data_IF_028078319825
#
_entry.id   IF_028078319825
#
_cell.length_a   1.000
_cell.length_b   1.000
_cell.length_c   1.000
_cell.angle_alpha   90.00
_cell.angle_beta   90.00
_cell.angle_gamma   90.00
#
_symmetry.space_group_name_H-M   'P 1'
#
loop_
_entity.id
_entity.type
_entity.pdbx_description
1 polymer ?
#
# COMPACT_ATOMS: atom_id res chain seq x y z
N UNK A 1 -49.87 -21.35 -66.01
CA UNK A 1 -51.09 -20.97 -65.85
C UNK A 1 -51.50 -20.55 -64.38
N UNK A 2 -52.34 -19.33 -64.75
CA UNK A 2 -53.33 -18.51 -63.89
C UNK A 2 -52.77 -19.09 -62.18
N UNK A 3 -52.81 -17.60 -61.42
CA UNK A 3 -53.57 -16.44 -61.92
C UNK A 3 -53.49 -15.91 -60.55
N UNK A 4 -53.71 -14.67 -60.35
CA UNK A 4 -54.00 -13.54 -59.65
C UNK A 4 -54.66 -13.77 -58.29
N UNK A 5 -54.74 -13.29 -57.06
CA UNK A 5 -55.87 -12.23 -56.79
C UNK A 5 -55.53 -11.45 -55.53
N UNK A 6 -55.44 -10.18 -55.48
CA UNK A 6 -55.16 -9.13 -54.60
C UNK A 6 -56.02 -9.23 -53.20
N UNK A 7 -56.15 -8.81 -52.21
CA UNK A 7 -56.75 -8.56 -51.05
C UNK A 7 -56.04 -7.39 -50.27
N UNK A 8 -56.36 -6.77 -49.83
CA UNK A 8 -56.25 -5.18 -49.02
C UNK A 8 -56.42 -5.04 -47.81
N UNK A 9 -55.20 -4.24 -47.22
CA UNK A 9 -55.72 -3.67 -45.75
C UNK A 9 -56.24 -4.46 -44.63
N UNK A 10 -55.38 -4.06 -43.92
CA UNK A 10 -55.80 -3.09 -42.51
C UNK A 10 -54.44 -2.82 -41.39
N UNK A 11 -53.96 -1.56 -41.56
CA UNK A 11 -53.30 -1.28 -40.40
C UNK A 11 -53.39 -0.87 -38.95
N UNK A 12 -52.53 -1.90 -37.92
CA UNK A 12 -53.20 -1.58 -36.95
C UNK A 12 -51.37 -1.16 -36.42
N UNK A 13 -51.36 -0.28 -35.75
CA UNK A 13 -50.49 0.65 -35.41
C UNK A 13 -50.23 -0.27 -34.26
N UNK A 14 -49.11 -1.27 -33.51
CA UNK A 14 -48.52 -1.45 -32.27
C UNK A 14 -47.59 -0.62 -32.19
N UNK A 15 -48.28 0.13 -31.05
CA UNK A 15 -47.19 0.97 -30.21
C UNK A 15 -46.30 0.31 -29.74
N UNK A 16 -45.11 -0.39 -29.82
CA UNK A 16 -43.71 -0.73 -28.71
C UNK A 16 -43.38 0.29 -27.85
N UNK A 17 -43.89 0.11 -26.73
CA UNK A 17 -43.52 0.37 -25.45
C UNK A 17 -42.03 -0.04 -25.06
N UNK A 18 -40.74 0.83 -25.23
CA UNK A 18 -39.37 0.40 -25.21
C UNK A 18 -39.22 0.83 -23.70
N UNK A 19 -39.37 -0.03 -22.93
CA UNK A 19 -39.18 -0.19 -21.63
C UNK A 19 -37.43 0.24 -21.29
N UNK A 20 -36.99 1.48 -20.75
CA UNK A 20 -35.45 1.82 -20.80
C UNK A 20 -35.39 1.15 -19.46
N UNK A 21 -34.77 -0.06 -19.47
CA UNK A 21 -33.96 -0.60 -18.01
C UNK A 21 -32.86 0.35 -17.67
N UNK A 22 -33.02 1.32 -16.94
CA UNK A 22 -32.15 2.25 -16.25
C UNK A 22 -31.30 1.06 -15.54
N UNK A 23 -30.04 1.07 -16.23
CA UNK A 23 -28.80 0.01 -15.47
C UNK A 23 -28.15 1.23 -14.36
N UNK A 24 -28.89 1.22 -13.12
CA UNK A 24 -28.31 1.43 -11.90
C UNK A 24 -26.86 1.29 -11.56
N UNK A 25 -25.89 1.24 -12.45
CA UNK A 25 -24.86 0.86 -12.26
C UNK A 25 -23.73 2.49 -11.47
N UNK A 26 -23.48 1.90 -10.10
CA UNK A 26 -22.60 2.89 -9.21
C UNK A 26 -22.43 4.41 -9.58
N UNK A 27 -23.60 4.87 -8.95
CA UNK A 27 -23.65 6.40 -9.17
C UNK A 27 -23.76 7.04 -7.74
N UNK A 28 -24.41 6.55 -6.80
CA UNK A 28 -25.24 7.14 -5.77
C UNK A 28 -23.95 7.70 -4.85
N UNK A 29 -22.93 7.32 -4.34
CA UNK A 29 -22.12 8.08 -3.30
C UNK A 29 -21.45 9.77 -4.05
N UNK A 30 -21.68 9.77 -5.35
CA UNK A 30 -21.11 11.46 -6.12
C UNK A 30 -22.21 12.19 -5.61
N UNK A 31 -23.61 11.79 -5.74
CA UNK A 31 -25.06 12.66 -5.43
C UNK A 31 -25.18 12.83 -3.98
N UNK A 32 -24.95 11.65 -3.07
CA UNK A 32 -25.01 12.15 -1.46
C UNK A 32 -23.84 13.11 -0.97
N UNK A 33 -23.23 12.79 -1.39
CA UNK A 33 -21.88 14.03 -0.80
C UNK A 33 -22.10 15.29 -1.36
N UNK A 34 -22.50 15.61 -2.84
CA UNK A 34 -22.65 16.49 -3.78
C UNK A 34 -23.82 17.46 -3.00
N UNK A 35 -24.76 16.69 -2.48
CA UNK A 35 -25.95 17.07 -1.81
C UNK A 35 -25.51 17.43 -0.14
N UNK A 36 -24.86 17.27 0.23
CA UNK A 36 -24.21 17.82 1.16
C UNK A 36 -22.97 19.00 1.47
N UNK A 37 -23.09 19.54 -0.06
CA UNK A 37 -22.06 20.42 0.13
C UNK A 37 -20.54 19.94 0.31
N UNK A 38 -20.13 18.46 0.18
CA UNK A 38 -18.27 18.11 0.92
C UNK A 38 -18.05 17.86 -0.65
N UNK A 39 -16.66 18.50 -0.16
CA UNK A 39 -15.44 18.54 -0.97
C UNK A 39 -15.34 16.71 -1.21
N UNK A 40 -15.29 15.88 -2.02
CA UNK A 40 -14.42 14.61 -2.31
C UNK A 40 -13.38 14.48 -2.96
N UNK A 41 -12.33 13.68 -1.37
CA UNK A 41 -10.79 13.67 -1.85
C UNK A 41 -10.82 11.72 -2.15
N UNK A 42 -10.48 11.27 -3.30
CA UNK A 42 -10.35 10.23 -3.33
C UNK A 42 -8.76 9.81 -2.89
N UNK A 43 -8.23 8.97 -2.07
CA UNK A 43 -7.18 8.54 -1.52
C UNK A 43 -6.94 6.94 -1.45
N UNK A 44 -5.67 6.77 -2.45
CA UNK A 44 -5.71 5.11 -2.97
C UNK A 44 -4.89 4.67 -1.80
N UNK A 45 -5.21 3.74 -1.34
CA UNK A 45 -4.16 2.53 -0.59
C UNK A 45 -4.26 1.35 -1.11
N UNK A 46 -3.61 0.39 -0.08
CA UNK A 46 -3.16 -0.52 -0.21
C UNK A 46 -3.60 -1.55 0.99
N UNK A 47 -4.16 -2.84 1.25
CA UNK A 47 -4.64 -3.16 2.22
C UNK A 47 -5.60 -2.68 3.34
N UNK A 48 -5.93 -2.95 4.48
CA UNK A 48 -6.73 -2.99 5.25
C UNK A 48 -6.30 -1.76 6.55
N UNK A 49 -5.21 -1.33 7.07
CA UNK A 49 -4.71 -0.85 7.99
C UNK A 49 -5.11 0.60 7.47
N UNK A 50 -6.27 1.00 7.52
CA UNK A 50 -7.10 2.33 7.43
C UNK A 50 -7.77 2.75 8.44
N UNK A 51 -7.62 2.45 10.25
CA UNK A 51 -8.63 3.13 10.64
C UNK A 51 -8.13 4.61 11.06
N UNK A 52 -7.06 5.18 11.30
CA UNK A 52 -6.14 6.54 10.90
C UNK A 52 -7.21 7.48 9.43
N UNK A 53 -7.80 7.34 8.99
CA UNK A 53 -8.29 7.74 8.11
C UNK A 53 -9.62 7.91 8.31
N UNK A 54 -10.28 7.23 9.25
CA UNK A 54 -11.78 7.47 10.09
C UNK A 54 -11.25 8.74 10.90
N UNK A 55 -9.92 8.37 11.66
CA UNK A 55 -10.22 9.76 12.38
C UNK A 55 -9.74 11.57 11.20
N UNK A 56 -9.08 11.01 10.35
CA UNK A 56 -8.77 12.03 10.02
C UNK A 56 -10.48 12.68 9.05
N UNK A 57 -11.25 11.74 8.81
CA UNK A 57 -12.52 12.11 8.36
C UNK A 57 -13.00 12.98 9.40
N UNK A 58 -13.54 12.68 10.84
CA UNK A 58 -13.91 13.24 11.29
C UNK A 58 -13.51 14.61 12.22
N UNK A 59 -12.02 14.68 11.53
CA UNK A 59 -11.31 16.01 11.87
C UNK A 59 -11.54 17.30 10.75
N UNK A 60 -11.75 16.06 9.78
CA UNK A 60 -12.21 17.10 8.29
C UNK A 60 -13.59 17.44 8.04
N UNK A 61 -14.67 17.83 8.73
CA UNK A 61 -16.40 17.33 8.64
C UNK A 61 -16.22 19.08 8.57
N UNK A 62 -15.43 19.57 9.89
CA UNK A 62 -15.52 21.07 9.69
C UNK A 62 -15.07 21.85 8.62
N UNK A 63 -14.27 21.30 8.19
CA UNK A 63 -13.87 21.87 6.39
C UNK A 63 -14.58 21.46 5.30
N UNK A 64 -15.88 20.14 5.72
CA UNK A 64 -16.70 20.00 4.43
C UNK A 64 -16.19 19.47 3.49
N UNK A 65 -15.05 18.64 4.01
CA UNK A 65 -13.99 17.98 3.07
C UNK A 65 -14.07 16.01 3.88
N UNK A 66 -14.67 15.15 3.06
CA UNK A 66 -14.21 13.71 3.18
C UNK A 66 -13.40 13.35 2.05
N UNK A 67 -12.51 12.25 2.30
CA UNK A 67 -11.62 11.34 2.58
C UNK A 67 -12.22 9.84 1.89
N UNK A 68 -12.44 9.64 0.61
CA UNK A 68 -12.80 8.54 0.16
C UNK A 68 -12.02 7.44 -0.22
N UNK A 69 -11.77 6.34 0.57
CA UNK A 69 -10.70 5.34 0.10
C UNK A 69 -10.44 4.70 -1.10
N UNK A 70 -9.95 4.69 -1.89
CA UNK A 70 -9.48 3.92 -3.08
C UNK A 70 -8.38 2.47 -2.64
N UNK A 71 -9.07 1.38 -2.23
CA UNK A 71 -8.57 0.10 -2.51
C UNK A 71 -7.55 -0.54 -3.40
N UNK A 72 -6.56 -0.88 -3.68
CA UNK A 72 -5.60 -1.65 -4.63
C UNK A 72 -5.12 -2.88 -3.86
N UNK A 73 -5.48 -3.51 -4.43
CA UNK A 73 -4.30 -5.10 -4.08
C UNK A 73 -3.30 -5.02 -4.24
N UNK A 74 -2.07 -4.77 -4.77
CA UNK A 74 -0.78 -4.39 -5.60
C UNK A 74 -0.37 -2.95 -5.24
N UNK A 75 1.06 -2.98 -5.40
CA UNK A 75 2.13 -1.56 -5.06
C UNK A 75 2.21 -0.95 -6.25
N UNK A 76 1.66 -1.68 -7.38
CA UNK A 76 2.43 -1.34 -8.93
C UNK A 76 1.16 -0.29 -9.26
N UNK A 77 0.06 -0.57 -9.04
CA UNK A 77 -0.96 0.39 -9.71
C UNK A 77 -1.34 1.59 -9.05
N UNK A 78 -1.60 1.86 -7.75
CA UNK A 78 -1.53 2.98 -7.07
C UNK A 78 -1.31 4.16 -7.78
N UNK A 79 0.21 4.62 -8.17
CA UNK A 79 0.90 5.47 -8.29
C UNK A 79 0.24 6.26 -9.84
N UNK A 80 -0.06 4.96 -10.84
CA UNK A 80 -0.58 4.99 -12.09
C UNK A 80 -1.97 5.82 -12.28
N UNK A 81 -2.63 5.20 -11.12
CA UNK A 81 -4.06 5.99 -11.15
C UNK A 81 -3.98 7.41 -10.44
N UNK A 82 -3.12 7.54 -9.66
CA UNK A 82 -2.56 8.52 -9.59
C UNK A 82 -1.97 9.64 -10.21
N UNK A 83 -1.35 9.43 -11.34
CA UNK A 83 -1.01 9.91 -12.40
C UNK A 83 -2.23 10.37 -13.58
N UNK A 84 -2.66 9.61 -13.60
CA UNK A 84 -3.64 9.57 -14.83
C UNK A 84 -4.92 10.50 -14.22
N UNK A 85 -5.41 10.24 -12.83
CA UNK A 85 -6.12 11.21 -12.00
C UNK A 85 -7.16 10.59 -11.75
N UNK A 86 -6.91 8.81 -11.60
CA UNK A 86 -8.39 8.01 -11.42
C UNK A 86 -8.47 8.49 -9.79
N UNK A 87 -7.42 8.85 -9.15
CA UNK A 87 -7.38 9.32 -8.06
C UNK A 87 -6.68 10.75 -7.40
N UNK A 88 -6.96 11.19 -6.35
CA UNK A 88 -6.53 12.32 -6.16
C UNK A 88 -5.48 12.42 -5.54
N UNK A 89 -5.40 11.78 -4.29
CA UNK A 89 -3.74 11.39 -3.62
C UNK A 89 -3.88 9.64 -3.13
N UNK A 90 -2.24 9.32 -3.15
CA UNK A 90 -2.41 8.37 -2.55
C UNK A 90 -1.59 7.67 -1.22
N UNK A 91 -1.32 6.92 -0.52
CA UNK A 91 -0.88 6.95 0.76
C UNK A 91 -0.77 5.32 1.13
N UNK A 92 0.01 4.57 0.38
CA UNK A 92 0.33 3.04 0.54
C UNK A 92 2.04 2.87 0.51
N UNK A 93 2.89 3.87 -0.32
CA UNK A 93 4.21 4.02 -0.18
C UNK A 93 5.54 4.31 0.53
N UNK A 94 6.58 3.80 1.05
CA UNK A 94 7.48 4.52 1.68
C UNK A 94 8.34 5.32 0.22
N UNK A 95 9.33 6.84 0.52
CA UNK A 95 10.13 7.43 -0.12
C UNK A 95 10.65 7.17 -1.29
N UNK A 96 11.53 5.70 -0.87
CA UNK A 96 12.45 5.17 -1.99
C UNK A 96 11.47 4.19 -2.58
N UNK A 97 10.52 3.73 -2.23
CA UNK A 97 9.37 3.20 -3.90
C UNK A 97 8.98 4.06 -4.22
N UNK A 98 8.62 5.45 -3.75
CA UNK A 98 8.26 6.55 -4.50
C UNK A 98 9.28 7.00 -5.58
N UNK A 99 10.12 7.68 -5.29
CA UNK A 99 11.50 7.57 -6.03
C UNK A 99 11.46 7.03 -7.06
N UNK A 100 11.85 5.30 -6.59
CA UNK A 100 11.83 4.46 -7.86
C UNK A 100 10.89 4.51 -8.87
N UNK A 101 9.92 4.39 -8.64
CA UNK A 101 8.91 4.30 -10.05
C UNK A 101 8.57 5.80 -10.02
N UNK A 102 8.78 6.99 -9.71
CA UNK A 102 9.03 7.79 -10.52
C UNK A 102 9.74 8.20 -11.40
N UNK A 103 11.23 7.32 -11.21
CA UNK A 103 12.31 7.40 -12.35
C UNK A 103 12.15 6.28 -13.05
N UNK A 104 11.11 5.50 -12.79
CA UNK A 104 11.19 3.75 -13.95
C UNK A 104 10.39 4.53 -14.56
N UNK A 105 9.08 5.34 -14.28
CA UNK A 105 7.75 5.14 -15.26
C UNK A 105 7.32 6.52 -15.46
N UNK A 106 8.32 7.98 -14.97
CA UNK A 106 8.23 9.10 -15.52
C UNK A 106 7.11 9.54 -14.55
N UNK A 107 6.40 8.92 -13.97
CA UNK A 107 5.09 9.82 -12.90
C UNK A 107 5.49 11.44 -12.86
N UNK A 108 4.49 12.10 -12.68
CA UNK A 108 4.55 13.56 -12.23
C UNK A 108 3.54 13.57 -11.01
N UNK A 109 4.39 12.91 -10.00
CA UNK A 109 3.85 12.88 -8.94
C UNK A 109 5.01 13.24 -7.61
N UNK A 110 4.36 14.06 -6.46
CA UNK A 110 5.94 13.69 -5.24
C UNK A 110 4.58 13.75 -4.30
N UNK A 111 5.18 13.38 -3.06
CA UNK A 111 5.35 13.11 -1.42
C UNK A 111 4.65 14.84 -0.76
N UNK A 112 3.58 14.85 -0.35
CA UNK A 112 3.23 16.07 0.08
C UNK A 112 3.63 15.90 1.75
N UNK A 113 3.60 14.85 2.05
CA UNK A 113 3.61 14.81 3.91
C UNK A 113 3.98 13.64 3.91
N UNK A 114 4.64 13.03 5.12
CA UNK A 114 5.37 12.15 6.20
C UNK A 114 3.76 11.41 6.60
N UNK A 115 4.12 10.32 7.20
CA UNK A 115 2.89 9.77 7.36
C UNK A 115 3.34 8.60 8.43
N UNK A 116 3.97 7.13 8.29
CA UNK A 116 4.22 6.19 8.97
C UNK A 116 5.74 5.64 8.81
N UNK A 117 6.39 4.97 9.54
CA UNK A 117 7.15 4.24 9.78
C UNK A 117 6.56 2.54 9.65
N UNK A 118 7.16 1.00 9.22
CA UNK A 118 6.45 0.35 9.88
C UNK A 118 7.94 -0.73 9.21
N UNK A 119 8.71 -1.22 9.90
CA UNK A 119 9.67 -2.50 9.86
C UNK A 119 9.30 -3.42 9.19
N UNK A 120 10.38 -4.02 7.96
CA UNK A 120 9.95 -4.97 7.13
C UNK A 120 10.55 -6.10 8.10
N UNK A 121 9.22 -7.25 8.19
CA UNK A 121 9.99 -8.25 9.44
C UNK A 121 9.84 -9.57 8.69
N UNK A 122 10.89 -10.82 9.23
CA UNK A 122 11.01 -12.34 9.00
C UNK A 122 9.56 -12.49 9.77
N UNK A 123 9.07 -13.58 9.28
CA UNK A 123 8.03 -14.14 9.94
C UNK A 123 8.21 -15.52 9.83
N UNK A 124 8.05 -16.30 10.23
CA UNK A 124 8.58 -18.11 9.95
C UNK A 124 7.61 -18.96 10.14
N UNK A 125 7.62 -19.41 9.09
CA UNK A 125 6.72 -21.25 9.54
C UNK A 125 7.35 -22.13 10.55
N UNK A 126 6.18 -22.41 11.50
CA UNK A 126 6.00 -22.26 12.78
C UNK A 126 6.68 -23.66 12.79
N UNK A 127 6.68 -24.34 11.53
CA UNK A 127 6.53 -26.23 11.76
C UNK A 127 8.51 -26.37 11.24
N UNK A 128 8.84 -25.22 10.71
CA UNK A 128 10.35 -25.33 9.84
C UNK A 128 11.14 -24.35 10.84
N UNK A 129 10.83 -23.22 11.23
CA UNK A 129 11.66 -22.43 11.68
C UNK A 129 10.88 -21.91 13.16
N UNK A 130 11.72 -21.92 14.20
CA UNK A 130 11.14 -21.59 15.86
C UNK A 130 12.08 -19.56 15.71
N UNK A 131 13.27 -19.56 15.66
CA UNK A 131 13.98 -18.39 15.51
C UNK A 131 14.95 -18.16 14.20
N UNK A 132 15.55 -17.68 14.57
CA UNK A 132 16.75 -17.15 13.07
C UNK A 132 18.16 -17.86 13.30
N UNK A 133 18.08 -18.86 15.00
CA UNK A 133 19.33 -19.63 14.81
C UNK A 133 19.28 -20.96 14.48
N UNK A 134 17.77 -21.04 14.19
CA UNK A 134 17.59 -22.56 13.65
C UNK A 134 17.67 -22.19 12.22
N UNK A 135 17.72 -21.74 11.34
CA UNK A 135 18.16 -21.53 10.13
C UNK A 135 19.29 -22.36 9.83
N UNK A 136 19.76 -22.71 8.27
CA UNK A 136 20.62 -23.49 7.83
C UNK A 136 20.16 -24.13 6.43
N UNK A 137 21.46 -24.91 6.08
CA UNK A 137 21.56 -24.83 4.22
C UNK A 137 20.27 -25.48 3.94
N UNK A 138 19.85 -24.93 2.52
CA UNK A 138 18.77 -25.47 1.91
C UNK A 138 17.18 -24.63 2.69
N UNK A 139 17.18 -23.83 3.80
CA UNK A 139 16.07 -23.23 3.96
C UNK A 139 15.62 -21.86 3.34
N UNK A 140 14.73 -21.67 2.83
CA UNK A 140 13.87 -21.14 1.53
C UNK A 140 13.27 -19.67 2.48
N UNK A 141 13.75 -18.90 1.92
CA UNK A 141 13.50 -17.26 2.34
C UNK A 141 12.74 -16.32 1.17
N UNK A 142 11.39 -16.22 1.21
CA UNK A 142 10.55 -15.62 0.02
C UNK A 142 10.90 -14.13 0.68
N UNK A 143 10.82 -13.30 -0.09
CA UNK A 143 10.94 -11.78 -0.35
C UNK A 143 10.20 -10.95 -0.93
N UNK A 144 9.77 -9.77 -0.77
CA UNK A 144 9.67 -8.93 -2.28
C UNK A 144 10.50 -8.96 -3.70
N UNK A 145 9.56 -8.84 -4.37
CA UNK A 145 10.20 -9.02 -6.12
C UNK A 145 10.49 -7.54 -6.27
N UNK A 146 10.06 -6.40 -5.59
CA UNK A 146 10.50 -5.04 -6.69
C UNK A 146 11.84 -4.70 -5.90
N UNK A 147 12.34 -3.79 -6.36
CA UNK A 147 13.53 -3.72 -6.52
C UNK A 147 14.09 -3.14 -5.22
N UNK A 148 12.49 -1.96 -4.37
CA UNK A 148 13.31 -1.36 -3.19
C UNK A 148 12.78 -2.03 -1.67
N UNK A 149 11.84 -2.62 -1.81
CA UNK A 149 11.42 -3.88 -0.72
C UNK A 149 12.20 -5.18 -1.05
N UNK A 150 12.64 -5.83 -2.16
CA UNK A 150 13.74 -6.61 -2.33
C UNK A 150 15.00 -6.36 -1.79
N UNK A 151 15.43 -5.13 -2.22
CA UNK A 151 16.88 -4.46 -1.23
C UNK A 151 16.79 -4.63 -0.11
N UNK A 152 15.64 -3.85 0.78
CA UNK A 152 15.12 -3.94 2.29
C UNK A 152 15.09 -5.72 2.65
N UNK A 153 14.74 -6.29 1.81
CA UNK A 153 14.76 -7.68 2.75
C UNK A 153 15.96 -8.08 2.69
N UNK A 154 17.12 -7.93 1.78
CA UNK A 154 18.33 -8.46 1.59
C UNK A 154 19.06 -8.09 3.11
N UNK A 155 18.77 -6.68 2.79
CA UNK A 155 19.74 -5.85 3.92
C UNK A 155 19.04 -6.98 5.15
N UNK A 156 17.98 -6.99 5.44
CA UNK A 156 17.38 -7.41 6.38
C UNK A 156 18.15 -8.76 7.04
N UNK A 157 18.32 -9.54 6.27
CA UNK A 157 18.89 -10.92 5.71
C UNK A 157 20.36 -10.85 6.42
N UNK A 158 20.98 -9.89 5.81
CA UNK A 158 22.19 -9.58 6.15
C UNK A 158 22.47 -8.92 7.63
N UNK A 159 21.85 -8.22 7.76
CA UNK A 159 21.51 -7.85 9.30
C UNK A 159 21.86 -9.11 10.29
N UNK A 160 20.30 -9.50 9.42
CA UNK A 160 20.48 -11.27 10.26
C UNK A 160 21.61 -12.48 10.31
N UNK A 161 22.75 -11.54 9.59
CA UNK A 161 23.87 -12.61 9.16
C UNK A 161 23.91 -13.75 8.44
N UNK A 162 23.21 -13.67 7.82
CA UNK A 162 22.75 -14.86 7.05
C UNK A 162 23.37 -14.55 5.52
N UNK A 163 23.58 -13.39 4.89
CA UNK A 163 24.09 -13.09 3.24
C UNK A 163 24.79 -12.41 3.84
N UNK A 164 25.92 -11.22 2.76
CA UNK A 164 26.74 -10.19 2.79
C UNK A 164 26.47 -9.87 1.24
N UNK A 165 25.94 -8.42 1.17
CA UNK A 165 25.99 -8.23 -0.54
C UNK A 165 26.97 -7.08 -0.10
N UNK A 166 27.39 -6.27 -1.62
CA UNK A 166 27.73 -5.43 -2.35
C UNK A 166 27.48 -4.16 -1.60
N UNK A 167 28.29 -3.64 -0.78
CA UNK A 167 28.49 -2.22 0.02
C UNK A 167 27.72 -1.02 -0.99
N UNK A 168 28.30 -1.22 -2.08
CA UNK A 168 28.51 -0.22 -3.26
C UNK A 168 26.74 -0.20 -3.93
N UNK A 169 26.28 -0.80 -3.58
CA UNK A 169 24.48 -1.17 -3.72
C UNK A 169 23.44 -0.52 -2.98
N UNK A 170 24.30 -0.09 -1.98
CA UNK A 170 23.27 0.76 -0.57
C UNK A 170 22.47 -0.29 -0.31
N UNK A 171 21.13 0.37 -0.35
CA UNK A 171 20.28 -0.17 0.53
C UNK A 171 18.98 -0.60 -0.37
N UNK A 172 19.55 -0.67 -2.05
CA UNK A 172 18.99 -1.64 -2.94
C UNK A 172 19.51 -2.56 -3.66
N UNK A 173 20.17 -3.28 -2.97
CA UNK A 173 21.49 -5.04 -3.40
C UNK A 173 19.76 -6.07 -3.70
N UNK A 174 20.52 -6.31 -5.18
CA UNK A 174 19.32 -7.59 -5.99
C UNK A 174 20.47 -8.65 -5.66
N UNK A 175 19.42 -9.80 -5.76
CA UNK A 175 19.65 -11.20 -5.57
C UNK A 175 21.66 -12.01 -6.10
N UNK A 176 21.55 -10.95 -7.71
CA UNK A 176 22.90 -10.64 -8.17
C UNK A 176 24.64 -9.99 -7.19
N UNK A 177 23.55 -9.03 -6.13
CA UNK A 177 24.86 -8.25 -5.48
C UNK A 177 25.05 -8.99 -3.96
N UNK A 178 24.78 -10.66 -4.10
CA UNK A 178 25.11 -11.23 -2.86
C UNK A 178 26.27 -11.41 -3.22
N UNK A 179 27.38 -11.29 -2.04
CA UNK A 179 28.52 -11.45 -2.74
C UNK A 179 29.11 -13.29 -1.66
N UNK A 180 28.20 -13.24 -0.79
CA UNK A 180 28.74 -14.54 0.19
C UNK A 180 27.51 -14.77 0.80
N UNK A 181 27.42 -15.95 1.02
CA UNK A 181 26.02 -16.92 2.01
C UNK A 181 26.87 -17.42 3.33
N UNK A 182 26.19 -16.89 4.19
CA UNK A 182 27.45 -17.19 5.66
C UNK A 182 26.40 -18.46 6.12
N UNK A 183 24.77 -18.79 5.38
CA UNK A 183 24.24 -19.90 5.44
C UNK A 183 23.88 -20.02 3.93
N UNK A 184 23.60 -21.18 3.22
CA UNK A 184 23.53 -21.42 1.77
C UNK A 184 21.58 -21.60 1.46
N UNK A 185 20.76 -20.13 2.08
CA UNK A 185 19.57 -20.31 2.25
C UNK A 185 19.06 -19.76 0.75
N UNK A 186 18.14 -20.20 0.09
CA UNK A 186 17.58 -19.96 -0.88
C UNK A 186 16.86 -18.74 -0.97
N UNK A 187 16.63 -17.85 -1.76
CA UNK A 187 15.65 -16.58 -1.76
C UNK A 187 14.90 -16.84 -2.78
N UNK A 188 13.63 -16.95 -2.57
CA UNK A 188 12.51 -16.65 -3.48
C UNK A 188 12.03 -15.42 -3.40
N UNK A 189 11.82 -14.75 -4.55
CA UNK A 189 11.05 -13.88 -4.62
C UNK A 189 9.46 -13.81 -5.30
N UNK A 190 8.62 -12.89 -5.08
CA UNK A 190 7.11 -13.03 -5.07
C UNK A 190 6.38 -11.83 -4.72
N UNK A 191 5.49 -11.25 -5.76
CA UNK A 191 4.78 -10.04 -5.63
C UNK A 191 4.80 -9.47 -3.84
N UNK A 192 4.71 -8.86 -3.45
CA UNK A 192 4.43 -8.24 -1.89
C UNK A 192 3.18 -8.98 -1.28
N UNK A 193 2.00 -8.61 -1.70
CA UNK A 193 0.86 -9.00 -1.30
C UNK A 193 0.70 -10.61 -1.41
N UNK A 194 1.59 -11.48 -2.00
CA UNK A 194 1.07 -12.87 -2.10
C UNK A 194 2.25 -13.39 -1.33
N UNK A 195 3.30 -13.23 -0.79
CA UNK A 195 3.67 -13.40 0.43
C UNK A 195 3.48 -14.01 1.65
N UNK A 196 2.63 -14.00 2.18
CA UNK A 196 2.11 -14.63 3.57
C UNK A 196 1.27 -15.57 2.82
N UNK A 197 0.50 -15.60 1.78
CA UNK A 197 -0.16 -17.15 1.16
C UNK A 197 0.99 -18.31 0.92
N UNK A 198 2.03 -17.93 -0.12
CA UNK A 198 2.79 -18.75 0.19
C UNK A 198 3.89 -19.18 1.33
N UNK A 199 4.10 -18.39 2.85
CA UNK A 199 4.56 -19.15 4.00
C UNK A 199 4.46 -20.15 4.39
N UNK A 200 3.12 -21.10 4.11
CA UNK A 200 3.68 -22.30 4.54
C UNK A 200 4.41 -23.45 3.41
N UNK A 201 4.74 -22.85 2.52
CA UNK A 201 5.47 -23.84 1.37
C UNK A 201 7.13 -23.06 1.82
N UNK A 202 7.18 -21.92 2.51
CA UNK A 202 8.77 -21.59 2.74
C UNK A 202 9.28 -21.69 4.07
N UNK A 203 10.54 -21.68 4.45
CA UNK A 203 11.13 -21.87 6.07
C UNK A 203 10.23 -20.55 6.78
N UNK A 204 10.95 -19.21 5.57
CA UNK A 204 10.40 -17.80 5.99
C UNK A 204 9.94 -16.85 4.80
N UNK A 205 9.29 -15.92 5.28
CA UNK A 205 9.30 -14.54 4.74
C UNK A 205 9.20 -13.27 4.96
N UNK A 206 10.02 -12.48 3.87
CA UNK A 206 10.18 -10.84 4.51
C UNK A 206 8.69 -10.23 4.15
N UNK A 207 7.81 -9.70 5.12
CA UNK A 207 6.43 -9.89 4.77
C UNK A 207 6.67 -8.01 5.25
N UNK A 208 5.89 -7.15 4.22
CA UNK A 208 5.88 -5.56 4.44
C UNK A 208 4.47 -5.39 5.40
N UNK A 209 5.02 -4.65 6.92
CA UNK A 209 3.59 -4.27 7.96
C UNK A 209 2.45 -4.10 7.67
N UNK A 210 2.10 -3.64 6.33
CA UNK A 210 0.73 -3.48 6.30
C UNK A 210 0.32 -4.59 5.43
N UNK A 211 0.77 -5.44 4.70
CA UNK A 211 0.37 -7.01 4.61
C UNK A 211 0.22 -7.47 5.57
N UNK A 212 1.35 -7.70 6.71
CA UNK A 212 0.90 -8.67 7.61
C UNK A 212 0.08 -8.37 8.11
N UNK A 213 -0.26 -7.17 8.50
CA UNK A 213 -1.25 -6.68 9.07
C UNK A 213 -2.78 -7.09 8.43
N UNK A 214 -3.13 -6.66 7.20
CA UNK A 214 -3.83 -7.47 6.75
C UNK A 214 -4.04 -9.09 6.46
N UNK A 215 -3.15 -9.77 6.62
CA UNK A 215 -2.93 -11.01 6.76
C UNK A 215 -3.38 -10.96 8.35
N UNK A 216 -3.60 -10.59 8.98
CA UNK A 216 -3.80 -11.00 10.59
C UNK A 216 -3.00 -11.49 11.22
N UNK A 217 -1.78 -10.90 10.99
CA UNK A 217 -0.32 -11.82 11.78
C UNK A 217 -0.05 -10.78 12.97
N UNK A 218 0.68 -10.54 13.70
CA UNK A 218 0.81 -9.99 15.10
C UNK A 218 2.58 -9.58 14.92
N UNK A 219 2.64 -8.52 14.15
CA UNK A 219 3.96 -8.09 13.77
C UNK A 219 5.37 -8.36 14.69
N UNK A 220 4.64 -8.28 16.87
CA UNK A 220 5.71 -9.09 17.23
C UNK A 220 5.68 -10.16 17.93
N UNK A 221 4.66 -10.91 17.78
CA UNK A 221 4.41 -12.36 18.38
C UNK A 221 4.90 -12.93 17.23
N UNK A 222 4.26 -12.40 15.88
CA UNK A 222 4.83 -13.79 14.76
C UNK A 222 5.84 -13.82 13.72
N UNK A 223 6.54 -12.61 13.80
CA UNK A 223 7.95 -12.46 14.12
C UNK A 223 8.88 -13.12 14.75
N UNK A 224 9.95 -13.36 13.77
CA UNK A 224 11.28 -13.72 14.41
C UNK A 224 12.27 -12.94 14.10
N UNK A 225 12.26 -11.65 13.00
CA UNK A 225 13.17 -11.12 13.00
C UNK A 225 12.50 -9.47 12.51
N UNK A 226 13.38 -8.09 12.60
CA UNK A 226 13.16 -7.50 12.42
C UNK A 226 14.01 -5.74 11.64
N UNK A 227 13.96 -5.34 10.72
CA UNK A 227 14.34 -4.46 9.98
C UNK A 227 14.45 -3.50 11.38
N UNK A 228 15.93 -2.66 11.26
CA UNK A 228 16.56 -1.81 12.02
C UNK A 228 15.90 -0.43 11.77
N UNK A 229 14.84 0.29 12.58
CA UNK A 229 14.73 1.45 11.84
C UNK A 229 14.62 2.49 12.90
N UNK A 230 15.56 2.50 13.70
CA UNK A 230 15.83 3.27 14.84
C UNK A 230 16.82 4.44 13.97
N UNK A 231 16.40 5.81 13.62
CA UNK A 231 17.38 6.87 13.09
C UNK A 231 18.68 6.86 13.48
N UNK A 232 18.94 6.56 15.05
CA UNK A 232 20.52 7.26 15.51
C UNK A 232 21.52 5.70 15.23
N UNK A 233 20.88 4.86 14.91
CA UNK A 233 21.76 3.42 14.29
C UNK A 233 21.26 3.17 12.71
N UNK A 234 20.77 3.51 12.17
CA UNK A 234 20.29 3.13 10.67
C UNK A 234 19.90 4.77 9.99
N UNK A 235 21.37 4.98 9.13
CA UNK A 235 21.34 6.87 8.59
C UNK A 235 19.86 6.71 7.35
N UNK A 236 19.56 5.52 7.19
CA UNK A 236 18.60 5.40 5.46
C UNK A 236 17.32 5.53 6.04
N UNK A 237 16.85 5.48 7.33
CA UNK A 237 15.57 5.08 8.10
C UNK A 237 14.86 6.48 7.29
N UNK A 238 15.07 7.51 7.18
CA UNK A 238 14.31 8.71 6.50
C UNK A 238 13.35 8.60 4.77
N UNK A 239 14.29 7.31 4.14
CA UNK A 239 13.69 6.57 3.07
C UNK A 239 12.53 6.09 3.34
N UNK A 240 12.65 4.88 4.65
CA UNK A 240 11.65 4.15 4.43
C UNK A 240 10.43 5.22 5.27
N UNK A 241 10.72 6.35 5.62
CA UNK A 241 8.98 6.38 5.88
C UNK A 241 7.83 6.81 4.72
N UNK A 242 6.55 6.32 5.16
CA UNK A 242 5.45 6.64 4.10
C UNK A 242 5.06 7.71 3.91
N UNK A 243 4.48 8.12 2.60
CA UNK A 243 3.70 9.08 2.36
C UNK A 243 2.52 9.33 2.21
N UNK A 244 1.82 10.45 1.97
CA UNK A 244 0.85 11.03 1.19
C UNK A 244 1.40 11.74 -0.06
N UNK A 245 1.26 11.31 -1.08
CA UNK A 245 1.57 11.41 -2.56
C UNK A 245 0.16 12.25 -3.22
N UNK A 246 0.94 13.35 -4.12
CA UNK A 246 0.13 14.06 -5.31
C UNK A 246 0.47 14.06 -6.17
N UNK A 247 0.04 14.52 -7.23
CA UNK A 247 0.05 14.83 -8.63
C UNK A 247 1.08 16.50 -8.51
N UNK A 248 2.14 16.75 -9.05
CA UNK A 248 3.13 17.50 -9.03
C UNK A 248 2.37 18.89 -8.97
N UNK A 249 1.56 18.60 -10.24
CA UNK A 249 0.44 20.23 -10.41
C UNK A 249 -0.52 21.01 -8.98
N UNK A 250 -0.62 19.55 -8.72
CA UNK A 250 -1.82 19.74 -7.81
C UNK A 250 -0.87 19.52 -6.07
N UNK A 251 0.32 19.55 -5.60
CA UNK A 251 0.97 19.37 -4.52
C UNK A 251 0.39 20.37 -3.68
N UNK A 252 0.32 21.97 -4.00
CA UNK A 252 -0.11 23.25 -3.15
C UNK A 252 -1.61 23.08 -3.19
N UNK A 253 -2.32 22.56 -3.51
CA UNK A 253 -3.82 22.31 -3.36
C UNK A 253 -4.28 22.32 -2.02
N UNK A 254 -4.80 23.37 -1.40
CA UNK A 254 -5.36 24.13 -0.10
C UNK A 254 -6.62 22.97 0.39
N UNK A 255 -6.94 21.83 -0.48
CA UNK A 255 -7.88 20.71 0.02
C UNK A 255 -6.80 19.47 0.57
N UNK A 256 -5.94 19.40 -0.24
CA UNK A 256 -4.76 18.35 -0.14
C UNK A 256 -3.99 18.82 1.25
N UNK A 257 -3.61 19.93 1.25
CA UNK A 257 -3.13 20.26 2.14
C UNK A 257 -3.75 20.14 3.44
N UNK A 258 -5.27 20.57 3.91
CA UNK A 258 -6.42 20.18 4.73
C UNK A 258 -6.17 18.97 5.33
N UNK A 259 -6.01 17.52 4.09
CA UNK A 259 -5.91 16.50 4.37
C UNK A 259 -4.94 16.38 5.31
N UNK A 260 -3.43 16.50 4.85
CA UNK A 260 -2.24 16.41 5.11
C UNK A 260 -2.43 16.86 6.73
N UNK A 261 -2.90 18.06 7.24
CA UNK A 261 -2.68 18.47 8.63
C UNK A 261 -3.29 17.46 9.56
N UNK A 262 -5.20 17.38 8.66
CA UNK A 262 -5.79 16.65 9.81
C UNK A 262 -5.17 15.12 9.62
N UNK A 263 -4.24 14.53 9.08
CA UNK A 263 -3.20 13.16 9.28
C UNK A 263 -2.41 13.38 10.15
N UNK A 264 -1.52 14.61 10.18
CA UNK A 264 -0.43 15.32 11.06
C UNK A 264 -0.98 15.73 12.71
N UNK A 265 -2.14 15.32 12.87
CA UNK A 265 -2.58 15.46 14.21
C UNK A 265 -2.16 14.78 15.52
N UNK A 266 -2.62 14.71 16.62
CA UNK A 266 -2.27 14.15 17.14
C UNK A 266 -3.74 12.97 17.76
N UNK A 267 -4.59 12.99 17.24
CA UNK A 267 -5.48 12.04 17.24
C UNK A 267 -5.30 10.81 16.30
N UNK A 268 -4.92 11.08 15.15
CA UNK A 268 -4.61 9.82 14.42
C UNK A 268 -3.32 9.81 14.69
N UNK A 269 -1.80 10.47 15.30
CA UNK A 269 -1.32 9.23 15.96
C UNK A 269 -1.39 8.50 16.77
N UNK A 270 -2.00 8.98 17.31
CA UNK A 270 -2.82 8.13 18.79
C UNK A 270 -3.11 6.83 18.48
N UNK A 271 -4.23 6.91 17.31
CA UNK A 271 -4.70 5.97 16.54
C UNK A 271 -4.07 4.72 16.22
N UNK A 272 -2.98 5.52 15.25
CA UNK A 272 -2.02 4.84 14.89
C UNK A 272 -1.35 3.84 15.56
N UNK A 273 -0.94 4.41 16.77
CA UNK A 273 0.20 3.58 17.55
C UNK A 273 -1.24 2.39 18.29
N UNK A 274 -2.14 2.88 18.59
CA UNK A 274 -3.19 2.43 19.76
C UNK A 274 -3.93 1.09 19.07
N UNK A 275 -4.39 1.54 17.81
CA UNK A 275 -5.55 0.28 16.94
C UNK A 275 -4.16 -0.95 16.45
N UNK A 276 -3.17 -0.19 16.05
CA UNK A 276 -2.02 -0.94 16.00
C UNK A 276 -0.99 -1.55 16.58
N UNK A 277 -1.18 -1.76 17.82
CA UNK A 277 -0.52 -2.17 18.51
C UNK A 277 0.91 -1.37 18.47
N UNK A 278 1.05 -0.40 18.21
CA UNK A 278 2.99 -0.54 17.61
C UNK A 278 3.83 -0.90 16.43
N UNK A 279 2.82 -1.39 15.68
CA UNK A 279 3.35 -2.18 14.52
C UNK A 279 3.65 -1.15 13.47
N UNK A 280 2.73 0.07 13.78
CA UNK A 280 2.89 1.60 12.89
C UNK A 280 3.26 2.59 13.75
N UNK A 281 4.26 3.61 13.36
CA UNK A 281 5.14 4.37 14.21
C UNK A 281 4.99 5.74 13.14
N UNK A 282 4.11 7.09 13.82
CA UNK A 282 3.78 7.85 13.06
C UNK A 282 5.02 8.83 12.94
N UNK A 283 5.63 9.66 11.98
CA UNK A 283 6.99 9.85 11.90
C UNK A 283 6.70 11.69 11.10
N UNK A 284 6.10 12.50 11.15
CA UNK A 284 5.68 13.80 10.83
C UNK A 284 6.48 14.27 12.23
N UNK A 285 6.56 15.43 11.98
CA UNK A 285 7.34 16.62 13.14
C UNK A 285 5.82 16.41 14.11
N UNK A 286 6.55 16.47 15.71
CA UNK A 286 5.82 16.61 16.54
C UNK A 286 4.93 14.98 16.93
N UNK A 287 5.23 14.38 16.46
CA UNK A 287 4.83 12.93 16.27
C UNK A 287 5.90 11.93 17.08
N UNK A 288 6.71 11.95 17.20
CA UNK A 288 8.13 11.43 18.26
C UNK A 288 7.35 11.26 19.94
N UNK A 289 6.81 11.91 20.03
CA UNK A 289 6.30 11.23 21.74
C UNK A 289 4.94 10.21 21.64
N UNK A 290 4.47 9.87 20.21
CA UNK A 290 3.73 9.02 20.30
C UNK A 290 3.77 7.51 19.88
N UNK A 291 4.58 7.04 20.76
CA UNK A 291 5.20 5.36 20.88
C UNK A 291 4.45 4.71 21.33
N UNK A 292 4.51 3.23 21.05
CA UNK A 292 3.62 1.99 21.92
C UNK A 292 4.32 1.43 22.89
#
# INVERSE_FOLDING_TARGET
MKGLHFGKAAAALAALSIAAVALTGCGDNKKDAAAAGMTIVKVGVVGDYNAQWDTVNELLKKDKIQVKLVKFSDYATPNRALADGEIDLNAFQHKAYLKNDIERNGYKIEAIGDTLITPLRVFNNKNKLKSMKDVKDGDIFAIPSDLTNGGRALKVLEAAGLIVCDPAKGYVPTKTDITKYNVKIEIREAESGVLFNILPDVSAALINGGNAYTAGLDSKKDSIFAENIDPKTNPNVGQLFNVIAARSKDKDNPVYKKVVDAYHTPETAKTLVTVYKGAFTPVWAGSEKYTY
#
